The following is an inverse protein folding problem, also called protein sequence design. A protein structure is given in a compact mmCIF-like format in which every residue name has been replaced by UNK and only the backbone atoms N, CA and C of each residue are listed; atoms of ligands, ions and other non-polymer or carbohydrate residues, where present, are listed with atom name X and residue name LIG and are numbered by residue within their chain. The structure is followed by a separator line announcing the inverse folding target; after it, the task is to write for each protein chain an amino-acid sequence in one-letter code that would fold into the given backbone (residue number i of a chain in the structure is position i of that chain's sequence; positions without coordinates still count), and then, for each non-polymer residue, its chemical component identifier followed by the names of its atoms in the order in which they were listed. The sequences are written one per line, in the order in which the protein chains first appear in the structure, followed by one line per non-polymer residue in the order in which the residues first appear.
data_IF_311859376700
#
_entry.id   IF_311859376700
#
_cell.length_a   1.000
_cell.length_b   1.000
_cell.length_c   1.000
_cell.angle_alpha   90.00
_cell.angle_beta   90.00
_cell.angle_gamma   90.00
#
_symmetry.space_group_name_H-M   'P 1'
#
loop_
_entity.id
_entity.type
_entity.pdbx_description
1 polymer ?
#
# COMPACT_ATOMS: atom_id res chain seq x y z
N UNK A 1 -28.09 -16.34 31.61
CA UNK A 1 -27.99 -17.35 30.49
C UNK A 1 -27.03 -16.86 29.31
N UNK A 2 -26.71 -15.12 30.00
CA UNK A 2 -26.10 -14.29 28.98
C UNK A 2 -25.13 -14.17 28.66
N UNK A 3 -24.11 -14.41 29.75
CA UNK A 3 -22.64 -14.04 29.71
C UNK A 3 -22.05 -14.90 28.98
N UNK A 4 -22.00 -16.17 28.43
CA UNK A 4 -21.41 -16.60 26.80
C UNK A 4 -21.76 -16.05 25.28
N UNK A 5 -23.09 -15.69 25.05
CA UNK A 5 -23.53 -14.69 24.31
C UNK A 5 -22.36 -13.28 23.82
N UNK A 6 -22.64 -12.89 25.32
CA UNK A 6 -22.17 -11.67 25.76
C UNK A 6 -20.78 -11.31 25.04
N UNK A 7 -19.77 -12.86 25.65
CA UNK A 7 -18.12 -12.89 25.31
C UNK A 7 -18.43 -13.08 23.86
N UNK A 8 -19.26 -14.05 23.37
CA UNK A 8 -19.32 -14.40 21.42
C UNK A 8 -19.49 -12.72 21.46
N UNK A 9 -20.42 -12.07 21.23
CA UNK A 9 -20.67 -10.71 20.46
C UNK A 9 -19.19 -9.54 20.39
N UNK A 10 -18.73 -9.74 21.56
CA UNK A 10 -17.87 -9.02 21.85
C UNK A 10 -16.46 -9.36 21.43
N UNK A 11 -15.82 -10.52 21.24
CA UNK A 11 -15.15 -11.26 20.64
C UNK A 11 -15.58 -11.18 18.85
N UNK A 12 -16.41 -10.97 18.30
CA UNK A 12 -17.29 -10.74 17.15
C UNK A 12 -16.80 -9.41 16.32
N UNK A 13 -17.46 -8.46 17.84
CA UNK A 13 -17.48 -6.96 17.44
C UNK A 13 -16.19 -6.34 17.03
N UNK A 14 -14.93 -7.33 18.09
CA UNK A 14 -13.61 -6.71 17.94
C UNK A 14 -12.60 -7.40 17.16
N UNK A 15 -12.77 -8.37 16.47
CA UNK A 15 -12.85 -8.95 15.17
C UNK A 15 -12.98 -8.20 14.08
N UNK A 16 -14.43 -7.55 14.36
CA UNK A 16 -14.67 -6.88 12.97
C UNK A 16 -14.49 -5.55 12.64
N UNK A 17 -14.12 -5.04 13.94
CA UNK A 17 -13.16 -3.07 13.89
C UNK A 17 -11.57 -3.65 13.77
N UNK A 18 -11.41 -4.31 14.48
CA UNK A 18 -9.52 -4.76 13.76
C UNK A 18 -9.64 -4.88 12.08
N UNK A 19 -10.36 -5.81 11.73
CA UNK A 19 -10.89 -5.60 10.22
C UNK A 19 -10.92 -4.83 9.52
N UNK A 20 -11.79 -3.86 9.94
CA UNK A 20 -11.93 -2.33 9.33
C UNK A 20 -10.83 -1.88 9.67
N UNK A 21 -10.29 -1.23 10.25
CA UNK A 21 -9.10 -0.54 11.01
C UNK A 21 -7.95 -1.05 10.18
N UNK A 22 -7.83 -2.04 9.69
CA UNK A 22 -6.87 -2.82 9.16
C UNK A 22 -6.67 -2.53 7.28
N UNK A 23 -7.96 -2.42 6.54
CA UNK A 23 -8.11 -2.40 5.33
C UNK A 23 -8.17 -0.46 5.50
N UNK A 24 -8.62 0.28 6.65
CA UNK A 24 -8.35 1.91 6.22
C UNK A 24 -6.95 2.46 6.41
N UNK A 25 -6.39 1.58 7.57
CA UNK A 25 -4.96 1.82 7.43
C UNK A 25 -4.30 1.80 6.27
N UNK A 26 -4.80 0.97 4.99
CA UNK A 26 -3.98 0.92 3.67
C UNK A 26 -3.96 2.41 3.42
N UNK A 27 -5.03 2.94 3.36
CA UNK A 27 -5.53 4.35 2.94
C UNK A 27 -4.77 5.71 3.86
N UNK A 28 -4.67 5.21 4.79
CA UNK A 28 -4.20 6.34 5.90
C UNK A 28 -2.82 6.01 6.17
N UNK A 29 -2.22 5.13 6.14
CA UNK A 29 -0.99 4.63 6.83
C UNK A 29 0.02 5.38 5.75
N UNK A 30 -0.01 5.29 4.43
CA UNK A 30 1.22 6.00 3.93
C UNK A 30 1.26 7.69 3.53
N UNK A 31 -0.19 8.26 4.62
CA UNK A 31 0.05 10.04 5.46
C UNK A 31 0.80 9.81 5.99
N UNK A 32 0.87 8.73 7.14
CA UNK A 32 1.75 9.29 8.19
C UNK A 32 2.77 8.88 8.18
N UNK A 33 3.04 7.68 7.20
CA UNK A 33 4.19 7.14 6.97
C UNK A 33 5.77 8.44 6.62
N UNK A 34 5.63 8.83 6.90
CA UNK A 34 6.50 10.25 7.14
C UNK A 34 8.07 9.84 6.36
N UNK A 35 8.70 8.40 5.68
CA UNK A 35 9.71 7.89 5.55
C UNK A 35 9.82 8.14 3.39
N UNK A 36 9.87 9.76 3.25
CA UNK A 36 10.18 9.82 1.99
C UNK A 36 11.66 10.22 1.32
N UNK A 37 11.31 10.52 0.10
CA UNK A 37 12.46 10.67 -0.64
C UNK A 37 13.01 12.68 -0.31
N UNK A 38 11.77 13.18 0.42
CA UNK A 38 11.45 14.50 0.47
C UNK A 38 12.89 14.62 1.80
N UNK A 39 13.22 13.86 2.64
CA UNK A 39 14.44 13.96 3.94
C UNK A 39 15.36 13.60 3.27
N UNK A 40 15.49 12.68 2.21
CA UNK A 40 17.54 12.05 1.80
C UNK A 40 17.73 12.96 0.49
N UNK A 41 16.64 13.50 -0.33
CA UNK A 41 17.09 14.95 -1.20
C UNK A 41 18.14 15.70 -0.64
N UNK A 42 18.35 16.16 0.63
CA UNK A 42 19.38 17.53 1.04
C UNK A 42 20.83 16.62 0.72
N UNK A 43 20.45 14.90 1.07
CA UNK A 43 21.78 14.32 1.24
C UNK A 43 22.49 13.63 0.41
N UNK A 44 21.68 13.80 -0.78
CA UNK A 44 21.94 13.65 -2.16
C UNK A 44 23.27 12.73 -2.51
N UNK A 45 23.98 13.65 -2.39
CA UNK A 45 25.59 14.42 -2.35
C UNK A 45 26.43 13.39 -1.75
N UNK A 46 26.14 13.35 -0.44
CA UNK A 46 26.69 11.81 0.31
C UNK A 46 25.80 10.30 -0.05
N UNK A 47 24.85 10.42 -0.46
CA UNK A 47 23.82 9.02 -0.21
C UNK A 47 24.77 8.52 -1.74
N UNK A 48 25.20 9.30 -2.54
CA UNK A 48 26.02 9.00 -4.22
C UNK A 48 27.44 8.32 -3.86
N UNK A 49 28.42 8.85 -2.49
CA UNK A 49 29.54 8.15 -2.22
C UNK A 49 29.16 6.90 -2.05
N UNK A 50 28.17 6.57 -1.74
CA UNK A 50 28.08 4.71 -1.04
C UNK A 50 27.83 3.87 -2.76
N UNK A 51 28.49 2.65 -2.36
CA UNK A 51 28.48 1.96 -4.08
C UNK A 51 27.19 1.14 -3.88
N UNK A 52 26.11 1.66 -3.55
CA UNK A 52 24.72 1.05 -4.38
C UNK A 52 23.95 1.66 -4.86
N UNK A 53 23.52 0.31 -5.79
CA UNK A 53 22.34 1.21 -7.00
C UNK A 53 21.20 1.93 -6.43
N UNK A 54 20.93 2.73 -7.07
CA UNK A 54 19.76 3.71 -6.48
C UNK A 54 18.78 2.62 -6.88
N UNK A 55 18.65 2.32 -7.81
CA UNK A 55 17.01 1.55 -7.57
C UNK A 55 17.24 0.47 -6.43
N UNK A 56 17.96 0.16 -5.84
CA UNK A 56 17.98 -1.12 -4.54
C UNK A 56 17.93 0.46 -3.81
N UNK A 57 18.52 1.59 -3.53
CA UNK A 57 18.15 2.66 -2.47
C UNK A 57 16.45 3.07 -2.52
N UNK A 58 16.03 2.94 -3.64
CA UNK A 58 14.89 3.51 -4.06
C UNK A 58 13.72 2.30 -3.81
N UNK A 59 14.43 0.91 -3.58
CA UNK A 59 13.68 -0.17 -2.97
C UNK A 59 13.55 -0.38 -1.79
N UNK A 60 14.65 -0.04 -1.29
CA UNK A 60 14.76 -0.37 0.45
C UNK A 60 14.22 1.34 0.85
N UNK A 61 13.89 2.08 0.63
CA UNK A 61 13.21 3.32 1.17
C UNK A 61 11.55 3.34 1.15
N UNK A 62 11.12 2.62 0.14
CA UNK A 62 9.74 2.50 0.17
C UNK A 62 9.49 1.51 0.86
N UNK A 63 10.39 -0.01 0.80
CA UNK A 63 10.38 -1.57 1.63
C UNK A 63 9.75 -0.98 3.30
N UNK A 64 11.00 0.00 3.70
CA UNK A 64 10.79 0.57 4.79
C UNK A 64 9.29 1.24 5.41
N UNK A 65 8.77 1.81 4.75
CA UNK A 65 7.98 2.47 4.60
C UNK A 65 6.50 1.56 4.67
N UNK A 66 6.74 1.07 3.71
CA UNK A 66 5.37 0.08 3.84
C UNK A 66 5.57 -1.60 4.80
N UNK A 67 6.93 -1.63 5.14
CA UNK A 67 7.05 -2.67 6.17
C UNK A 67 6.47 -2.12 7.33
N UNK A 68 6.21 -0.56 8.16
CA UNK A 68 5.70 -0.24 9.17
C UNK A 68 4.27 -0.32 8.89
N UNK A 69 3.61 0.06 7.88
CA UNK A 69 2.05 0.10 7.81
C UNK A 69 1.94 -1.78 7.37
N UNK A 70 2.53 -2.46 7.31
CA UNK A 70 2.41 -4.33 7.24
C UNK A 70 2.90 -4.58 7.84
N UNK A 71 2.83 -4.27 9.15
CA UNK A 71 3.72 -4.58 10.95
C UNK A 71 1.89 -4.39 11.58
N UNK A 72 1.49 -3.05 11.48
CA UNK A 72 0.21 -2.78 11.83
C UNK A 72 -0.99 -3.24 11.55
N UNK A 73 -0.78 -3.84 10.06
CA UNK A 73 -2.28 -4.49 9.83
C UNK A 73 -1.85 -6.25 10.15
N UNK A 74 -0.52 -6.75 10.02
CA UNK A 74 -0.69 -7.87 10.43
C UNK A 74 -1.08 -8.42 11.71
N UNK A 75 -0.76 -7.16 12.92
CA UNK A 75 -1.30 -7.20 14.09
C UNK A 75 -2.81 -7.15 14.14
N UNK A 76 -3.44 -6.62 13.16
CA UNK A 76 -4.92 -6.02 13.09
C UNK A 76 -5.30 -7.39 12.71
N UNK A 77 -4.78 -7.80 11.38
CA UNK A 77 -5.44 -9.19 10.93
C UNK A 77 -5.37 -10.35 12.18
N UNK A 78 -4.63 -10.49 13.14
CA UNK A 78 -4.95 -11.84 14.04
C UNK A 78 -5.71 -11.38 14.96
N UNK A 79 -6.93 -10.49 15.02
CA UNK A 79 -8.20 -10.54 15.74
C UNK A 79 -8.84 -11.20 14.44
N UNK A 80 -9.16 -10.81 13.60
CA UNK A 80 -10.21 -11.35 12.61
C UNK A 80 -9.73 -13.00 12.45
N UNK A 81 -8.76 -13.66 12.24
CA UNK A 81 -7.98 -14.53 12.58
C UNK A 81 -8.19 -15.32 13.76
N UNK A 82 -8.20 -15.01 14.68
CA UNK A 82 -8.85 -15.98 15.95
C UNK A 82 -9.75 -16.02 16.72
N UNK A 83 -10.13 -15.22 16.95
CA UNK A 83 -11.43 -14.17 18.15
C UNK A 83 -12.74 -14.44 17.41
N UNK A 84 -13.34 -15.06 16.06
CA UNK A 84 -14.31 -14.85 16.19
C UNK A 84 -14.72 -16.37 16.32
N UNK A 85 -16.47 -16.24 17.48
CA UNK A 85 -17.03 -17.55 18.02
C UNK A 85 -18.24 -17.42 17.24
N UNK A 86 -18.94 -18.55 17.20
CA UNK A 86 -20.38 -18.93 17.09
C UNK A 86 -20.73 -20.03 15.58
N UNK A 87 -22.23 -20.16 16.07
CA UNK A 87 -22.66 -20.94 14.59
C UNK A 87 -22.87 -19.98 13.36
N UNK A 88 -22.81 -20.40 12.50
CA UNK A 88 -22.11 -19.83 10.74
C UNK A 88 -20.90 -18.69 10.72
N UNK A 89 -19.86 -19.18 11.73
CA UNK A 89 -18.82 -18.25 11.47
C UNK A 89 -17.74 -19.22 10.57
N UNK A 90 -16.89 -18.95 9.52
CA UNK A 90 -15.87 -19.39 9.03
C UNK A 90 -14.86 -20.59 9.43
N UNK A 91 -14.86 -21.88 9.05
CA UNK A 91 -13.99 -22.73 9.83
C UNK A 91 -12.45 -21.67 9.79
N UNK A 92 -12.01 -22.58 10.82
CA UNK A 92 -10.27 -21.66 10.78
C UNK A 92 -9.43 -21.93 9.43
N UNK A 93 -9.92 -23.26 8.80
CA UNK A 93 -8.91 -23.09 7.58
C UNK A 93 -9.19 -22.04 6.47
N UNK A 94 -10.41 -21.78 6.38
CA UNK A 94 -11.36 -20.83 6.01
C UNK A 94 -10.71 -18.98 6.82
N UNK A 95 -10.84 -18.62 7.33
CA UNK A 95 -10.60 -17.77 8.32
C UNK A 95 -8.84 -17.20 8.05
N UNK A 96 -7.72 -18.55 7.55
CA UNK A 96 -6.26 -18.41 7.30
C UNK A 96 -6.27 -18.27 6.18
N UNK A 97 -7.24 -18.69 4.98
CA UNK A 97 -7.40 -18.67 3.42
C UNK A 97 -7.64 -17.12 3.61
N UNK A 98 -8.95 -16.35 4.34
CA UNK A 98 -8.69 -15.35 3.72
C UNK A 98 -8.20 -14.17 4.79
N UNK A 99 -7.77 -14.46 5.21
CA UNK A 99 -5.80 -13.84 6.42
C UNK A 99 -4.85 -13.45 5.22
N UNK A 100 -4.29 -14.92 4.74
CA UNK A 100 -3.25 -14.77 3.69
C UNK A 100 -3.91 -13.87 2.81
N UNK A 101 -4.74 -14.10 2.52
CA UNK A 101 -5.53 -13.21 1.12
C UNK A 101 -5.51 -11.78 1.36
N UNK A 102 -6.05 -11.24 2.49
CA UNK A 102 -6.14 -9.67 2.58
C UNK A 102 -4.82 -9.25 2.99
N UNK A 103 -4.10 -10.07 3.55
CA UNK A 103 -2.46 -9.32 4.00
C UNK A 103 -1.75 -9.21 3.23
N UNK A 104 -1.77 -10.09 2.07
CA UNK A 104 -1.23 -10.15 0.59
C UNK A 104 -1.53 -9.12 -0.39
N UNK A 105 -3.35 -9.53 -0.28
CA UNK A 105 -4.00 -7.49 -1.09
C UNK A 105 -3.39 -6.38 -0.62
N UNK A 106 -3.28 -6.02 1.15
CA UNK A 106 -3.05 -4.65 2.07
C UNK A 106 -1.92 -4.78 1.59
N UNK A 107 -0.62 -5.56 1.60
CA UNK A 107 0.79 -5.16 1.49
C UNK A 107 1.31 -4.68 0.05
N UNK A 108 0.81 -5.49 -1.18
CA UNK A 108 1.05 -4.83 -2.51
C UNK A 108 0.11 -3.74 -2.48
N UNK A 109 -0.72 -3.13 -2.31
CA UNK A 109 -1.36 -2.23 -2.41
C UNK A 109 -0.67 -1.19 -1.26
N UNK A 110 -0.42 -1.08 0.17
CA UNK A 110 0.91 -0.40 0.69
C UNK A 110 2.29 -0.05 0.06
N UNK A 111 2.19 -1.12 -0.52
CA UNK A 111 3.80 -0.45 -1.22
C UNK A 111 3.44 0.18 -2.83
N UNK A 112 2.42 0.29 -3.07
CA UNK A 112 1.94 1.09 -4.41
C UNK A 112 1.91 2.33 -3.80
N UNK A 113 0.57 2.19 -2.59
CA UNK A 113 0.82 3.60 -2.35
C UNK A 113 1.70 4.35 -1.64
N UNK A 114 2.99 3.74 -1.28
CA UNK A 114 4.09 4.39 -0.86
C UNK A 114 5.05 4.97 -1.99
N UNK A 115 4.94 4.08 -3.41
CA UNK A 115 5.38 4.43 -4.24
C UNK A 115 4.92 5.80 -4.95
N UNK A 116 3.76 5.76 -5.11
CA UNK A 116 3.17 6.64 -5.83
C UNK A 116 3.40 8.48 -4.67
N UNK A 117 3.70 8.06 -3.51
CA UNK A 117 3.91 9.22 -2.97
C UNK A 117 5.38 9.57 -2.62
N UNK A 118 6.34 8.59 -3.30
CA UNK A 118 8.16 8.76 -3.26
C UNK A 118 8.26 9.43 -4.81
N UNK A 119 7.46 8.69 -5.58
CA UNK A 119 7.64 9.43 -6.94
C UNK A 119 7.09 10.94 -7.30
N UNK A 120 6.16 11.41 -6.57
CA UNK A 120 5.76 12.67 -6.40
C UNK A 120 6.81 13.48 -6.15
N UNK A 121 7.83 13.19 -4.97
CA UNK A 121 9.17 14.17 -4.63
C UNK A 121 10.19 13.93 -5.42
N UNK A 122 10.31 12.72 -6.09
CA UNK A 122 11.04 12.41 -7.27
C UNK A 122 10.75 13.45 -8.61
N UNK A 123 9.83 13.16 -9.03
CA UNK A 123 9.52 14.11 -10.16
C UNK A 123 9.39 16.17 -9.50
N UNK A 124 9.06 16.50 -8.46
CA UNK A 124 8.42 17.49 -7.82
C UNK A 124 9.88 17.66 -6.93
N UNK A 125 11.07 17.78 -7.49
CA UNK A 125 12.07 18.29 -6.16
C UNK A 125 12.13 19.38 -5.52
N UNK A 126 11.54 19.98 -6.71
CA UNK A 126 11.16 21.98 -5.74
C UNK A 126 10.33 22.09 -4.94
N UNK A 127 9.12 20.96 -4.88
CA UNK A 127 8.68 21.39 -3.71
C UNK A 127 8.38 20.65 -2.48
N UNK A 128 9.80 20.05 -1.97
CA UNK A 128 10.32 19.59 -1.15
C UNK A 128 10.88 20.92 -0.60
N UNK A 129 10.45 21.60 0.80
CA UNK A 129 10.82 22.85 1.35
C UNK A 129 12.11 22.01 2.11
N UNK A 130 13.28 23.01 1.90
CA UNK A 130 14.12 23.10 2.46
C UNK A 130 14.52 24.21 3.75
N UNK A 131 13.91 23.74 4.93
CA UNK A 131 13.69 24.46 6.08
C UNK A 131 12.27 24.27 6.63
N UNK A 132 12.15 25.33 7.95
CA UNK A 132 11.12 25.23 9.10
C UNK A 132 10.08 26.37 8.31
N UNK A 133 10.47 26.86 7.35
CA UNK A 133 9.46 28.10 6.59
C UNK A 133 8.52 27.33 5.41
N UNK A 134 7.40 27.59 6.03
CA UNK A 134 6.67 26.63 5.13
C UNK A 134 5.48 26.76 5.57
N UNK A 135 4.25 27.23 6.25
CA UNK A 135 3.22 27.35 7.25
C UNK A 135 2.23 27.86 6.65
N UNK A 136 2.28 28.85 5.40
CA UNK A 136 1.51 28.96 4.13
C UNK A 136 0.55 28.68 3.58
N UNK A 137 -0.45 29.53 3.19
CA UNK A 137 -1.53 29.18 2.20
C UNK A 137 -0.94 28.38 0.71
N UNK A 138 0.30 28.59 0.26
CA UNK A 138 1.12 27.83 -0.53
C UNK A 138 1.31 26.12 -0.22
N UNK A 139 1.64 25.88 1.05
CA UNK A 139 1.85 25.02 1.73
C UNK A 139 0.81 23.87 1.24
N UNK A 140 -0.52 24.55 1.95
CA UNK A 140 -1.62 23.70 1.90
C UNK A 140 -2.19 23.14 0.36
N UNK A 141 -1.78 24.43 -0.48
CA UNK A 141 -2.74 23.77 -1.84
C UNK A 141 -1.35 22.95 -2.74
N UNK A 142 -0.16 22.97 -2.49
CA UNK A 142 1.04 22.23 -2.63
C UNK A 142 0.41 20.52 -2.43
N UNK A 143 0.09 20.71 -0.87
CA UNK A 143 -0.31 19.35 -0.19
C UNK A 143 -1.78 18.80 -0.83
N UNK A 144 -2.33 19.62 -1.08
CA UNK A 144 -3.79 19.03 -1.62
C UNK A 144 -3.40 18.70 -3.36
N UNK A 145 -2.43 19.33 -4.10
CA UNK A 145 -2.78 19.11 -5.12
C UNK A 145 -1.25 17.71 -5.06
N UNK A 146 -0.46 17.37 -4.45
CA UNK A 146 0.69 16.23 -4.32
C UNK A 146 -0.56 15.32 -3.57
N UNK A 147 -1.28 15.44 -2.55
CA UNK A 147 -2.29 14.65 -2.44
C UNK A 147 -3.72 13.92 -4.20
N UNK A 148 -4.32 15.21 -4.20
CA UNK A 148 -4.92 14.90 -5.56
C UNK A 148 -4.26 14.02 -6.31
N UNK A 149 -3.15 14.48 -7.04
CA UNK A 149 -2.23 14.02 -7.87
C UNK A 149 -1.64 12.49 -8.09
N UNK A 150 -1.68 12.07 -6.18
CA UNK A 150 -1.46 10.66 -5.66
C UNK A 150 -2.80 9.93 -5.97
N UNK A 151 -3.64 10.26 -5.45
CA UNK A 151 -4.86 9.44 -5.83
C UNK A 151 -5.60 9.39 -6.70
N UNK A 152 -5.30 10.14 -7.80
CA UNK A 152 -5.41 9.98 -9.64
C UNK A 152 -4.23 9.45 -9.95
N UNK A 153 -3.07 9.13 -9.98
CA UNK A 153 -1.82 8.06 -9.86
C UNK A 153 -2.51 6.94 -9.58
N UNK A 154 -2.65 6.58 -8.28
CA UNK A 154 -3.11 5.18 -7.84
C UNK A 154 -4.17 4.88 -8.28
N UNK A 155 -5.33 5.80 -8.54
CA UNK A 155 -6.32 5.02 -9.38
C UNK A 155 -5.89 4.57 -10.70
N UNK A 156 -5.52 5.44 -11.33
CA UNK A 156 -4.61 4.62 -13.29
C UNK A 156 -4.23 3.48 -12.89
N UNK A 157 -3.29 3.17 -12.06
CA UNK A 157 -2.28 2.03 -11.57
C UNK A 157 -3.47 1.37 -11.09
N UNK A 158 -4.58 1.27 -10.52
CA UNK A 158 -5.23 -0.22 -10.16
C UNK A 158 -6.24 -0.15 -10.79
N UNK A 159 -6.22 0.34 -12.65
CA UNK A 159 -7.10 0.47 -13.19
C UNK A 159 -6.96 -1.19 -13.97
N UNK A 160 -5.89 -1.55 -14.25
CA UNK A 160 -5.32 -2.76 -14.56
C UNK A 160 -5.42 -3.93 -14.07
N UNK A 161 -4.80 -3.88 -12.69
CA UNK A 161 -5.21 -4.88 -11.51
C UNK A 161 -6.82 -5.16 -11.75
N UNK A 162 -7.36 -4.40 -11.38
CA UNK A 162 -8.61 -4.63 -10.70
C UNK A 162 -9.55 -5.03 -11.89
N UNK A 163 -9.35 -4.74 -12.94
CA UNK A 163 -10.15 -4.78 -14.60
C UNK A 163 -9.84 -6.09 -14.69
N UNK A 164 -8.46 -7.15 -14.33
CA UNK A 164 -7.97 -8.18 -14.34
C UNK A 164 -8.55 -9.37 -13.68
N UNK A 165 -8.44 -8.94 -12.20
CA UNK A 165 -8.94 -9.11 -11.42
C UNK A 165 -10.50 -9.83 -11.50
N UNK A 166 -11.45 -8.52 -11.58
CA UNK A 166 -12.68 -8.58 -11.98
C UNK A 166 -13.11 -9.49 -13.18
N UNK A 167 -12.27 -9.47 -14.28
CA UNK A 167 -12.93 -9.85 -15.73
C UNK A 167 -12.44 -11.72 -15.30
N UNK A 168 -11.44 -12.29 -14.51
CA UNK A 168 -11.36 -13.60 -14.19
C UNK A 168 -12.74 -13.68 -13.55
N UNK A 169 -13.02 -12.80 -12.49
CA UNK A 169 -13.91 -13.20 -11.47
C UNK A 169 -15.48 -13.60 -12.16
N UNK A 170 -15.63 -12.61 -13.72
CA UNK A 170 -17.15 -12.63 -14.09
C UNK A 170 -16.86 -13.71 -14.86
N UNK A 171 -15.69 -14.28 -15.69
CA UNK A 171 -15.96 -15.48 -17.16
C UNK A 171 -15.96 -16.78 -16.20
N UNK A 172 -15.21 -16.80 -14.94
CA UNK A 172 -14.91 -17.90 -14.44
C UNK A 172 -16.69 -18.38 -13.37
N UNK A 173 -17.44 -17.40 -12.88
CA UNK A 173 -18.46 -17.31 -11.97
C UNK A 173 -19.28 -17.71 -13.50
N UNK A 174 -19.30 -17.07 -14.70
CA UNK A 174 -20.65 -17.33 -15.43
C UNK A 174 -20.23 -18.23 -16.32
N UNK A 175 -19.40 -19.43 -16.63
CA UNK A 175 -18.46 -20.40 -16.82
C UNK A 175 -18.60 -21.40 -16.20
N UNK A 176 -19.04 -21.26 -14.98
CA UNK A 176 -19.07 -22.52 -14.10
C UNK A 176 -20.13 -22.25 -13.22
N UNK A 177 -21.51 -22.99 -13.29
CA UNK A 177 -22.38 -23.59 -12.64
C UNK A 177 -22.11 -24.08 -10.63
N UNK A 178 -21.07 -24.28 -10.46
CA UNK A 178 -20.37 -24.95 -9.35
C UNK A 178 -19.84 -24.12 -8.37
N UNK A 179 -20.72 -24.15 -7.32
CA UNK A 179 -20.46 -23.65 -5.74
C UNK A 179 -19.15 -23.92 -5.59
N UNK A 180 -18.00 -25.17 -5.54
CA UNK A 180 -17.38 -25.23 -5.44
C UNK A 180 -15.72 -24.31 -6.32
N UNK A 181 -16.37 -23.78 -7.56
CA UNK A 181 -16.03 -22.50 -8.39
C UNK A 181 -15.37 -21.31 -7.91
N UNK A 182 -16.52 -20.58 -6.41
CA UNK A 182 -16.29 -20.00 -5.84
C UNK A 182 -14.56 -19.10 -5.54
N UNK A 183 -13.93 -20.78 -4.79
CA UNK A 183 -13.09 -20.60 -4.25
C UNK A 183 -11.57 -20.65 -4.84
N UNK A 184 -11.78 -21.16 -6.13
CA UNK A 184 -10.92 -20.97 -6.91
C UNK A 184 -10.59 -19.71 -7.88
N UNK A 185 -11.47 -19.08 -8.28
CA UNK A 185 -11.93 -17.79 -8.73
C UNK A 185 -11.71 -16.72 -7.95
N UNK A 186 -11.50 -16.81 -6.87
CA UNK A 186 -11.10 -15.88 -5.81
C UNK A 186 -9.60 -15.73 -5.66
N UNK A 187 -9.57 -17.35 -5.31
CA UNK A 187 -7.66 -17.37 -5.28
C UNK A 187 -6.96 -17.06 -6.98
N UNK A 188 -7.31 -17.66 -8.33
CA UNK A 188 -7.27 -16.75 -8.91
C UNK A 188 -7.15 -15.67 -9.20
N UNK A 189 -8.05 -14.64 -9.19
CA UNK A 189 -8.37 -13.31 -9.30
C UNK A 189 -7.18 -12.40 -8.10
N UNK A 190 -7.32 -13.27 -6.62
CA UNK A 190 -6.02 -12.26 -6.35
C UNK A 190 -4.84 -12.88 -6.60
N UNK A 191 -4.31 -13.78 -7.19
CA UNK A 191 -2.89 -14.32 -8.00
C UNK A 191 -2.91 -13.12 -8.82
N UNK A 192 -3.70 -12.90 -9.66
CA UNK A 192 -3.74 -11.56 -10.91
C UNK A 192 -3.91 -10.42 -10.44
N UNK A 193 -4.38 -10.07 -9.77
CA UNK A 193 -4.27 -9.19 -8.85
C UNK A 193 -2.99 -8.31 -8.23
N UNK A 194 -2.17 -9.27 -7.51
CA UNK A 194 -1.11 -9.31 -6.61
C UNK A 194 -0.19 -9.57 -8.04
N UNK A 195 0.11 -9.89 -8.81
CA UNK A 195 0.65 -10.08 -10.00
C UNK A 195 0.30 -9.12 -10.88
N UNK A 196 -0.46 -8.60 -11.04
CA UNK A 196 -0.20 -7.34 -12.16
C UNK A 196 0.52 -5.77 -11.68
N UNK A 197 -0.23 -5.80 -10.08
CA UNK A 197 0.71 -4.98 -9.09
C UNK A 197 1.81 -4.97 -9.39
N UNK A 198 2.58 -5.77 -9.14
CA UNK A 198 3.75 -6.67 -9.43
C UNK A 198 4.75 -6.30 -10.57
N UNK A 199 3.94 -6.53 -11.04
CA UNK A 199 4.72 -6.35 -12.51
C UNK A 199 4.65 -4.76 -13.26
N UNK A 200 3.64 -3.87 -12.32
CA UNK A 200 3.68 -2.46 -12.18
C UNK A 200 4.82 -1.72 -11.35
N UNK A 201 5.04 -2.08 -10.28
CA UNK A 201 5.95 -1.88 -9.39
C UNK A 201 7.31 -2.04 -9.61
N UNK A 202 7.61 -3.42 -10.45
CA UNK A 202 8.88 -3.49 -10.97
C UNK A 202 8.87 -2.99 -11.74
N UNK A 203 8.26 -2.25 -12.63
CA UNK A 203 8.58 -1.11 -14.17
C UNK A 203 8.63 0.47 -13.11
N UNK A 204 7.74 0.28 -12.33
CA UNK A 204 8.01 1.55 -11.74
C UNK A 204 9.56 1.86 -10.71
N UNK A 205 10.23 1.12 -9.78
CA UNK A 205 10.98 0.89 -9.54
C UNK A 205 12.29 1.03 -10.10
N UNK A 206 12.02 0.52 -11.50
CA UNK A 206 13.17 0.59 -12.76
C UNK A 206 13.01 2.15 -13.27
N UNK A 207 11.84 2.74 -13.50
CA UNK A 207 12.02 3.80 -14.20
C UNK A 207 12.25 4.83 -13.21
N UNK A 208 12.07 4.82 -11.79
CA UNK A 208 12.13 5.84 -10.51
C UNK A 208 13.75 5.83 -10.00
N UNK A 209 13.90 4.70 -9.93
CA UNK A 209 15.78 4.38 -10.49
C UNK A 209 16.20 5.53 -10.85
N UNK A 210 16.08 4.98 -12.74
CA UNK A 210 16.83 6.35 -13.56
C UNK A 210 16.43 7.81 -13.45
N UNK A 211 15.00 7.86 -12.92
CA UNK A 211 15.10 9.41 -12.73
C UNK A 211 15.78 9.33 -11.48
N UNK A 212 16.02 9.24 -10.26
CA UNK A 212 16.57 9.73 -9.46
C UNK A 212 18.50 10.14 -9.70
N UNK A 213 18.86 9.14 -10.74
CA UNK A 213 20.40 9.11 -11.45
C UNK A 213 20.61 10.46 -11.95
N UNK A 214 19.11 10.98 -12.60
CA UNK A 214 19.52 12.21 -13.81
C UNK A 214 19.06 13.40 -12.54
N UNK A 215 18.53 13.20 -11.44
CA UNK A 215 18.29 14.59 -10.92
C UNK A 215 19.88 15.27 -10.58
N UNK A 216 19.95 16.81 -10.92
CA UNK A 216 21.06 17.76 -10.75
C UNK A 216 21.38 17.59 -8.92
N UNK A 217 22.32 17.54 -8.64
CA UNK A 217 22.49 17.73 -6.80
C UNK A 217 22.75 19.07 -7.30
N UNK A 218 23.26 20.22 -7.90
CA UNK A 218 23.24 21.33 -8.39
C UNK A 218 21.63 21.89 -7.91
N UNK A 219 21.11 21.41 -8.58
CA UNK A 219 19.39 21.95 -8.44
C UNK A 219 18.67 22.52 -7.28
N UNK A 220 19.19 21.53 -6.15
CA UNK A 220 18.68 21.31 -5.03
C UNK A 220 19.11 22.38 -3.92
N UNK A 221 20.38 22.24 -4.53
CA UNK A 221 21.34 23.07 -3.09
C UNK A 221 21.52 24.80 -3.03
N UNK A 222 21.24 25.14 -4.39
CA UNK A 222 21.01 26.70 -4.71
C UNK A 222 19.40 27.01 -5.26
N UNK A 223 18.68 27.25 -4.62
CA UNK A 223 17.26 27.83 -4.94
C UNK A 223 17.51 29.10 -5.66
N UNK A 224 17.13 29.29 -6.87
CA UNK A 224 17.26 30.32 -7.51
C UNK A 224 16.84 31.52 -6.88
#
# INVERSE_FOLDING_TARGET
QDLPQALAFARNMIAMLALIVSVVWTLIGPLYTRNDFRGDLPYLRLLRTYPLDSGALVGAQIASSAAMIFAFQLAGLLAPLFLPTGDGMPSFAQRLGMFVALLLALATLDVLSVTVRNAIALFFPGWVKLGNEGGGFEAIGQNLLGTAGSLLLLVLLLLVPALLASAVLYWLQAFTAFPRAMNVSLVLALVLFVGAIAGELWFLFRWLGTVYDNIDAGEILDPA
#
